data_IF_954264336376
#
_entry.id   IF_954264336376
#
_cell.length_a   1.000
_cell.length_b   1.000
_cell.length_c   1.000
_cell.angle_alpha   90.00
_cell.angle_beta   90.00
_cell.angle_gamma   90.00
#
_symmetry.space_group_name_H-M   'P 1'
#
loop_
_entity.id
_entity.type
_entity.pdbx_description
1 polymer ?
#
# COMPACT_ATOMS: atom_id res chain seq x y z
N UNK A 1 10.09 -20.69 3.43
CA UNK A 1 10.55 -18.96 3.25
C UNK A 1 10.33 -18.23 2.54
N UNK A 2 10.34 -18.29 1.16
CA UNK A 2 9.56 -17.47 0.66
C UNK A 2 8.29 -16.83 0.36
N UNK A 3 7.06 -17.84 0.53
CA UNK A 3 6.08 -17.73 0.81
C UNK A 3 5.66 -16.92 2.05
N UNK A 4 6.09 -17.13 3.15
CA UNK A 4 6.02 -16.01 3.93
C UNK A 4 6.50 -14.52 3.95
N UNK A 5 7.86 -14.75 2.95
CA UNK A 5 8.05 -12.79 2.79
C UNK A 5 7.53 -12.71 1.57
N UNK A 6 6.30 -13.25 0.68
CA UNK A 6 5.74 -12.35 -0.31
C UNK A 6 4.69 -11.92 0.51
N UNK A 7 3.82 -12.71 1.30
CA UNK A 7 2.87 -12.61 2.29
C UNK A 7 2.84 -11.08 2.62
N UNK A 8 4.08 -11.29 3.62
CA UNK A 8 4.77 -9.53 4.29
C UNK A 8 4.65 -8.60 3.49
N UNK A 9 5.34 -8.71 2.21
CA UNK A 9 5.74 -7.87 1.20
C UNK A 9 4.94 -7.28 0.35
N UNK A 10 3.77 -8.17 0.55
CA UNK A 10 1.86 -7.79 0.32
C UNK A 10 1.41 -6.76 0.74
N UNK A 11 1.63 -7.35 2.42
CA UNK A 11 0.39 -6.80 3.61
C UNK A 11 1.50 -5.82 3.96
N UNK A 12 2.89 -5.16 3.48
CA UNK A 12 3.20 -3.85 3.84
C UNK A 12 3.34 -2.85 2.50
N UNK A 13 3.43 -3.33 1.45
CA UNK A 13 3.23 -2.60 -0.23
C UNK A 13 1.59 -2.01 -0.08
N UNK A 14 0.54 -3.19 0.83
CA UNK A 14 -0.90 -2.90 0.88
C UNK A 14 -0.90 -1.44 2.22
N UNK A 15 -0.29 -1.77 3.00
CA UNK A 15 -0.48 -0.70 4.68
C UNK A 15 0.08 0.43 4.05
N UNK A 16 1.61 0.54 3.49
CA UNK A 16 2.17 1.91 3.17
C UNK A 16 1.86 2.53 2.07
N UNK A 17 1.06 2.00 0.92
CA UNK A 17 0.54 2.51 -0.38
C UNK A 17 -0.94 3.26 0.43
N UNK A 18 -1.27 2.76 1.14
CA UNK A 18 -2.64 3.08 1.64
C UNK A 18 -2.38 4.65 2.48
N UNK A 19 -1.78 4.12 3.54
CA UNK A 19 -1.16 5.13 4.32
C UNK A 19 -0.41 6.55 3.87
N UNK A 20 0.12 6.37 2.49
CA UNK A 20 0.83 7.56 1.87
C UNK A 20 -0.17 8.09 1.09
N UNK A 21 -1.13 7.38 0.42
CA UNK A 21 -2.60 8.14 -0.48
C UNK A 21 -3.24 8.91 0.61
N UNK A 22 -3.66 8.23 2.01
CA UNK A 22 -4.30 8.99 3.17
C UNK A 22 -3.71 9.80 3.45
N UNK A 23 -2.17 9.76 3.67
CA UNK A 23 -1.68 11.57 4.04
C UNK A 23 -1.57 12.58 2.52
N UNK A 24 -1.48 11.96 1.41
CA UNK A 24 -1.85 12.94 0.25
C UNK A 24 -3.44 13.30 0.67
N UNK A 25 -4.59 12.66 0.69
CA UNK A 25 -5.78 12.88 1.09
C UNK A 25 -5.75 14.38 1.97
N UNK A 26 -4.71 13.94 3.41
CA UNK A 26 -5.15 14.71 4.17
C UNK A 26 -4.71 16.32 4.04
N UNK A 27 -3.60 16.37 2.83
CA UNK A 27 -2.73 17.22 2.56
C UNK A 27 -1.57 17.29 3.24
N UNK A 28 -1.09 16.23 3.99
CA UNK A 28 0.70 16.21 4.53
C UNK A 28 1.42 16.81 3.32
N UNK A 29 2.31 17.37 3.79
CA UNK A 29 3.74 17.42 3.10
C UNK A 29 4.64 16.33 2.65
N UNK A 30 4.60 16.07 1.29
CA UNK A 30 5.40 14.76 0.65
C UNK A 30 6.85 14.92 1.76
N UNK A 31 6.98 15.96 1.63
CA UNK A 31 8.96 16.26 2.36
C UNK A 31 8.74 15.69 3.55
N UNK A 32 7.97 16.17 4.08
CA UNK A 32 8.10 15.62 5.57
C UNK A 32 7.44 13.95 6.29
N UNK A 33 6.34 13.96 5.11
CA UNK A 33 5.90 12.33 5.75
C UNK A 33 6.40 11.25 5.49
N UNK A 34 7.54 10.87 4.55
CA UNK A 34 7.88 9.95 4.42
C UNK A 34 9.21 9.69 5.76
N UNK A 35 10.25 10.91 5.95
CA UNK A 35 11.19 11.19 6.59
C UNK A 35 10.36 10.47 8.38
N UNK A 36 9.17 11.32 8.71
CA UNK A 36 8.49 11.35 9.84
C UNK A 36 8.15 9.94 10.20
N UNK A 37 6.89 9.35 9.30
CA UNK A 37 7.00 7.47 8.90
C UNK A 37 8.41 6.86 9.47
N UNK A 38 8.92 7.14 8.56
CA UNK A 38 10.48 6.09 8.21
C UNK A 38 11.06 6.31 9.88
N UNK A 39 11.00 7.29 10.61
CA UNK A 39 11.64 7.32 11.83
C UNK A 39 10.99 6.62 13.01
N UNK A 40 9.98 6.47 13.16
CA UNK A 40 8.61 5.48 14.05
C UNK A 40 8.78 4.48 13.75
N UNK A 41 7.55 3.87 14.47
CA UNK A 41 7.38 2.78 14.25
C UNK A 41 6.81 1.85 12.80
N UNK A 42 6.21 2.82 11.96
CA UNK A 42 6.21 2.71 10.94
C UNK A 42 7.28 2.25 9.92
N UNK A 43 8.40 2.61 10.27
CA UNK A 43 9.80 2.49 9.46
C UNK A 43 10.19 0.86 9.14
N UNK A 44 9.83 0.98 8.05
CA UNK A 44 10.63 -0.57 7.16
C UNK A 44 10.87 0.25 5.72
N UNK A 45 11.61 -1.22 5.30
CA UNK A 45 12.31 -1.12 3.83
C UNK A 45 11.69 -0.43 2.88
N UNK A 46 10.58 -1.16 2.52
CA UNK A 46 9.61 -0.41 1.72
C UNK A 46 9.15 1.21 1.44
N UNK A 47 8.71 1.31 2.52
CA UNK A 47 8.38 3.02 2.94
C UNK A 47 9.63 3.77 2.19
N UNK A 48 10.58 3.24 3.11
CA UNK A 48 12.13 4.29 2.78
C UNK A 48 13.02 3.89 1.31
N UNK A 49 12.51 3.02 0.62
CA UNK A 49 12.87 2.88 -0.84
C UNK A 49 11.92 3.69 -2.00
N UNK A 50 10.64 3.13 -1.27
CA UNK A 50 9.62 3.56 -2.51
C UNK A 50 8.87 4.77 -1.81
N UNK A 51 8.89 5.06 -0.48
CA UNK A 51 7.72 6.43 -0.31
C UNK A 51 7.81 7.36 -1.57
N UNK A 52 9.35 7.74 -1.64
CA UNK A 52 9.65 9.55 -2.86
C UNK A 52 9.30 9.05 -3.62
N UNK A 53 9.59 7.82 -4.37
CA UNK A 53 9.02 7.58 -5.68
C UNK A 53 7.96 7.55 -5.90
N UNK A 54 7.01 6.60 -4.91
CA UNK A 54 5.59 7.06 -5.23
C UNK A 54 4.93 8.11 -5.17
N UNK A 55 5.53 8.84 -4.04
CA UNK A 55 4.76 10.44 -4.01
C UNK A 55 5.49 11.24 -5.24
N UNK A 56 6.67 10.62 -6.18
CA UNK A 56 6.82 11.82 -7.43
C UNK A 56 6.14 10.99 -8.63
N UNK A 57 5.41 9.80 -8.12
CA UNK A 57 4.98 8.98 -9.33
C UNK A 57 5.76 8.33 -10.52
N UNK A 58 6.73 7.92 -9.77
CA UNK A 58 7.56 7.16 -10.41
C UNK A 58 7.93 5.52 -9.85
N UNK A 59 7.41 4.49 -11.04
CA UNK A 59 7.26 3.02 -10.60
C UNK A 59 8.31 2.08 -11.30
N UNK A 60 9.71 3.18 -11.46
CA UNK A 60 10.81 2.15 -12.08
C UNK A 60 10.77 0.86 -11.18
N UNK A 61 10.73 -0.21 -11.93
CA UNK A 61 10.85 -1.75 -11.78
C UNK A 61 11.85 -2.08 -10.35
N UNK A 62 12.00 -2.49 -9.27
CA UNK A 62 12.88 -3.24 -9.11
C UNK A 62 12.09 -4.49 -8.38
N UNK A 63 10.82 -4.63 -7.68
CA UNK A 63 10.48 -5.64 -8.35
C UNK A 63 9.05 -5.56 -8.91
N UNK A 64 8.68 -6.20 -9.97
CA UNK A 64 6.97 -6.20 -10.75
C UNK A 64 6.06 -6.52 -10.26
N UNK A 65 5.15 -5.85 -10.35
CA UNK A 65 3.77 -5.85 -9.60
C UNK A 65 3.13 -7.63 -10.61
N UNK A 66 2.84 -7.70 -11.53
CA UNK A 66 2.87 -9.15 -12.47
C UNK A 66 3.71 -10.54 -12.11
N UNK A 67 4.77 -10.22 -10.92
CA UNK A 67 5.61 -11.13 -10.72
C UNK A 67 5.16 -11.13 -9.19
N UNK A 68 4.88 -10.18 -8.23
CA UNK A 68 4.44 -10.75 -6.91
C UNK A 68 2.95 -10.83 -7.17
N UNK A 69 1.87 -11.11 -8.27
CA UNK A 69 0.89 -11.08 -8.31
C UNK A 69 0.88 -12.73 -8.54
N UNK A 70 2.09 -12.92 -9.14
CA UNK A 70 2.32 -14.40 -9.60
C UNK A 70 2.49 -15.22 -8.58
N UNK A 71 3.78 -15.07 -7.34
CA UNK A 71 3.73 -15.20 -6.59
C UNK A 71 2.86 -15.75 -5.38
N UNK A 72 1.54 -15.01 -5.46
CA UNK A 72 0.70 -14.44 -4.50
C UNK A 72 -0.27 -15.82 -4.73
N UNK A 73 -0.90 -16.10 -6.35
CA UNK A 73 -1.72 -17.30 -6.67
C UNK A 73 -0.91 -18.43 -5.97
N UNK A 74 0.49 -19.25 -6.16
CA UNK A 74 1.08 -20.09 -5.52
C UNK A 74 0.54 -19.97 -4.05
N UNK A 75 1.12 -19.21 -2.69
CA UNK A 75 0.86 -18.85 -2.06
C UNK A 75 -0.36 -18.60 -1.38
N UNK A 76 -1.51 -18.49 -1.99
CA UNK A 76 -2.82 -18.66 -1.78
C UNK A 76 -3.08 -20.21 -1.66
N UNK A 77 -2.97 -21.16 -2.72
CA UNK A 77 -2.83 -22.11 -2.34
C UNK A 77 -2.12 -23.08 -1.57
N UNK A 78 -0.89 -22.84 -1.07
CA UNK A 78 -0.08 -23.41 -0.03
C UNK A 78 -0.95 -22.90 1.41
N UNK A 79 -1.50 -21.46 1.49
CA UNK A 79 -1.41 -20.79 2.81
C UNK A 79 -3.14 -21.89 2.61
N UNK A 80 -4.67 -22.28 1.69
CA UNK A 80 -5.33 -23.23 1.86
C UNK A 80 -5.08 -24.33 2.34
N UNK A 81 -3.99 -25.24 1.47
CA UNK A 81 -3.20 -26.34 2.21
C UNK A 81 -3.12 -26.30 3.69
N UNK A 82 -2.52 -25.14 4.26
CA UNK A 82 -2.40 -25.01 5.43
C UNK A 82 -3.91 -24.30 6.25
N UNK A 83 -4.79 -24.59 6.10
CA UNK A 83 -5.86 -23.95 6.57
C UNK A 83 -5.66 -22.81 6.79
N UNK A 84 -5.03 -21.75 6.80
CA UNK A 84 -4.65 -20.21 6.81
C UNK A 84 -5.83 -19.39 5.83
N UNK A 85 -6.75 -18.58 6.33
CA UNK A 85 -7.33 -17.59 5.60
C UNK A 85 -6.71 -16.40 5.64
N UNK A 86 -6.08 -15.90 4.74
CA UNK A 86 -5.63 -15.03 4.73
C UNK A 86 -6.22 -13.12 3.74
N UNK A 87 -6.59 -12.50 4.31
CA UNK A 87 -7.26 -11.16 3.43
C UNK A 87 -6.52 -10.28 2.71
N UNK A 88 -5.22 -10.75 3.74
CA UNK A 88 -3.92 -9.82 3.20
C UNK A 88 -3.48 -10.71 1.91
N UNK A 89 -3.50 -11.88 1.66
CA UNK A 89 -3.35 -12.84 0.35
C UNK A 89 -4.66 -12.02 -0.87
N UNK A 90 -5.86 -12.38 -0.64
CA UNK A 90 -6.86 -12.11 -1.56
C UNK A 90 -7.03 -10.93 -2.00
N UNK A 91 -6.69 -9.77 -1.10
CA UNK A 91 -7.04 -8.49 -2.02
C UNK A 91 -6.00 -7.84 -2.44
N UNK A 92 -4.76 -8.28 -2.31
CA UNK A 92 -3.30 -8.29 -2.71
C UNK A 92 -3.41 -8.76 -4.28
N UNK A 93 -3.96 -10.55 -4.60
CA UNK A 93 -4.41 -10.74 -6.01
C UNK A 93 -5.32 -10.01 -6.61
N UNK A 94 -6.22 -9.21 -6.08
CA UNK A 94 -7.26 -8.51 -6.15
C UNK A 94 -7.06 -7.22 -7.44
N UNK A 95 -6.46 -6.91 -5.82
CA UNK A 95 -5.33 -5.25 -6.58
C UNK A 95 -4.53 -5.10 -7.15
N UNK A 96 -3.39 -6.02 -7.42
CA UNK A 96 -2.06 -6.16 -8.68
C UNK A 96 -3.29 -6.64 -9.70
N UNK A 97 -4.32 -7.56 -9.93
CA UNK A 97 -4.84 -8.34 -10.89
C UNK A 97 -5.76 -6.81 -11.95
N UNK A 98 -5.95 -6.00 -10.74
CA UNK A 98 -6.55 -4.70 -11.44
C UNK A 98 -5.75 -3.53 -11.91
N UNK A 99 -4.16 -3.63 -11.14
CA UNK A 99 -3.46 -2.94 -11.61
C UNK A 99 -3.03 -3.10 -13.21
N UNK A 100 -2.40 -5.45 -13.13
CA UNK A 100 -2.44 -5.52 -14.47
C UNK A 100 -3.48 -5.30 -15.73
N UNK A 101 -4.54 -5.35 -15.09
CA UNK A 101 -5.67 -5.00 -16.81
C UNK A 101 -5.94 -4.11 -17.11
N UNK A 102 -4.87 -2.19 -16.06
CA UNK A 102 -4.66 -1.22 -16.57
C UNK A 102 -3.31 -1.17 -17.05
N UNK A 103 -2.56 -2.24 -17.43
CA UNK A 103 -1.23 -2.33 -17.83
C UNK A 103 -0.10 -1.76 -17.03
N UNK A 104 -0.12 -1.75 -16.17
CA UNK A 104 0.63 -1.65 -15.10
C UNK A 104 1.27 -2.84 -14.65
N UNK A 105 1.61 -3.98 -15.09
CA UNK A 105 2.08 -5.33 -14.63
C UNK A 105 3.15 -5.42 -14.64
N UNK A 106 4.13 -4.16 -15.27
CA UNK A 106 5.55 -4.09 -15.34
C UNK A 106 6.40 -3.00 -14.41
N UNK A 107 5.39 -2.73 -14.20
CA UNK A 107 5.66 -1.42 -13.03
C UNK A 107 5.85 -1.86 -11.56
N UNK A 108 6.95 -1.02 -10.65
CA UNK A 108 7.31 -1.83 -8.84
C UNK A 108 5.91 -1.91 -8.80
N UNK A 109 5.74 -2.74 -7.54
CA UNK A 109 5.14 -2.60 -6.37
C UNK A 109 4.57 -2.26 -5.87
N UNK A 110 5.27 -0.74 -5.87
CA UNK A 110 4.62 0.50 -5.30
C UNK A 110 3.37 0.78 -6.20
N UNK A 111 3.39 0.63 -7.31
CA UNK A 111 2.53 1.18 -8.57
C UNK A 111 0.81 0.84 -7.91
N UNK A 112 0.62 0.11 -6.73
CA UNK A 112 -0.18 0.13 -6.25
C UNK A 112 -1.20 1.06 -5.13
N UNK A 113 0.04 2.00 -5.32
CA UNK A 113 -0.53 3.84 -4.62
C UNK A 113 -1.87 3.99 -6.04
N UNK A 114 -1.62 3.84 -6.64
CA UNK A 114 -2.58 4.50 -7.70
C UNK A 114 -4.40 3.84 -7.39
N UNK A 115 -4.43 2.36 -7.29
CA UNK A 115 -5.99 2.29 -7.14
C UNK A 115 -5.95 3.06 -5.46
N UNK A 116 -4.86 2.80 -4.51
CA UNK A 116 -5.60 3.61 -2.96
C UNK A 116 -5.98 4.96 -3.27
N UNK A 117 -5.56 5.64 -4.24
CA UNK A 117 -5.72 6.82 -4.45
C UNK A 117 -6.97 7.67 -5.14
N UNK A 118 -7.21 6.32 -5.87
CA UNK A 118 -8.51 6.15 -6.94
C UNK A 118 -9.51 5.46 -5.93
N UNK A 119 -9.73 5.03 -4.92
CA UNK A 119 -10.89 4.16 -4.57
C UNK A 119 -12.04 4.82 -4.20
N UNK A 120 -13.17 5.00 -4.85
CA UNK A 120 -14.45 5.59 -4.71
C UNK A 120 -15.10 4.99 -3.76
N UNK A 121 -15.34 5.46 -2.76
CA UNK A 121 -16.06 4.82 -1.78
C UNK A 121 -17.34 4.61 -2.54
N UNK A 122 -17.99 3.14 -2.40
CA UNK A 122 -19.27 2.96 -2.95
C UNK A 122 -20.24 4.27 -1.91
N UNK A 123 -21.29 4.63 -3.04
CA UNK A 123 -22.02 5.46 -2.61
C UNK A 123 -23.30 4.95 -1.47
N UNK A 124 -22.92 5.11 -0.36
CA UNK A 124 -23.69 4.77 0.40
C UNK A 124 -22.98 5.78 1.95
N UNK A 125 -22.26 6.03 2.01
CA UNK A 125 -21.92 6.69 3.64
C UNK A 125 -21.73 8.40 3.20
N UNK A 126 -23.00 9.07 3.77
CA UNK A 126 -22.35 10.02 4.18
C UNK A 126 -21.20 10.72 4.90
N UNK A 127 -20.13 11.75 4.98
CA UNK A 127 -19.50 11.93 5.01
C UNK A 127 -19.56 12.60 6.24
N UNK A 128 -19.49 11.92 7.86
CA UNK A 128 -19.31 12.79 8.72
C UNK A 128 -18.50 14.44 8.22
N UNK A 129 -19.12 15.33 8.90
CA UNK A 129 -18.34 16.47 8.95
C UNK A 129 -17.14 16.72 10.17
N UNK A 130 -16.46 15.54 10.14
CA UNK A 130 -15.27 15.52 11.21
C UNK A 130 -14.29 16.38 10.90
N UNK A 131 -14.60 17.62 12.12
CA UNK A 131 -13.05 19.18 11.89
C UNK A 131 -11.88 18.31 12.82
N UNK A 132 -10.98 18.16 11.60
CA UNK A 132 -10.19 17.69 12.28
C UNK A 132 -8.80 18.71 13.02
N UNK A 133 -8.18 18.63 14.17
CA UNK A 133 -7.54 18.64 14.91
C UNK A 133 -6.51 19.89 14.02
N UNK A 134 -5.59 20.88 14.93
CA UNK A 134 -4.64 21.23 14.28
C UNK A 134 -3.60 20.77 14.21
N UNK A 135 -3.17 21.41 12.52
CA UNK A 135 -1.74 21.26 12.42
C UNK A 135 -0.91 20.59 13.48
N UNK A 136 -0.62 21.55 14.93
CA UNK A 136 -0.23 21.58 15.99
C UNK A 136 -0.61 20.73 16.98
N UNK A 137 -1.87 20.04 16.95
CA UNK A 137 -2.50 19.25 17.71
C UNK A 137 -2.55 17.71 17.34
N UNK A 138 -2.08 17.59 16.06
CA UNK A 138 -1.86 16.30 15.55
C UNK A 138 -0.49 16.10 16.05
N UNK A 139 0.87 16.84 15.79
CA UNK A 139 1.75 16.51 16.84
C UNK A 139 2.12 15.59 17.95
N UNK A 140 1.06 16.20 18.95
CA UNK A 140 0.82 15.78 20.31
C UNK A 140 -0.16 14.56 20.54
N UNK A 141 -0.16 14.08 19.55
CA UNK A 141 -0.58 12.53 19.08
C UNK A 141 0.71 11.29 19.64
N UNK A 142 1.36 11.63 19.92
CA UNK A 142 3.05 10.76 20.32
C UNK A 142 3.16 11.15 21.92
#
# INVERSE_FOLDING_TARGET
>A
TKAVNQVLVAGIAQAVCEGLALGEKLGLAPDLLVPTLAAGAAGNWFLDKRGATMLADNFTPGFKSALLHKDLLIVREMAKAAGIRSTVIEQSIADYGELMAGGHGDEDTSALIRLKRQRKVSAGSARPSMRWPDPQEASRMH
#
